data_IF_049957633549
#
_entry.id   IF_049957633549
#
_cell.length_a   1.000
_cell.length_b   1.000
_cell.length_c   1.000
_cell.angle_alpha   90.00
_cell.angle_beta   90.00
_cell.angle_gamma   90.00
#
_symmetry.space_group_name_H-M   'P 1'
#
loop_
_entity.id
_entity.type
_entity.pdbx_description
1 polymer ?
#
# COMPACT_ATOMS: atom_id res chain seq x y z
N UNK A 1 -15.29 33.68 -17.64
CA UNK A 1 -15.08 32.64 -16.58
C UNK A 1 -13.74 32.04 -17.01
N UNK A 2 -12.50 32.09 -15.75
CA UNK A 2 -11.24 31.66 -16.05
C UNK A 2 -10.69 30.69 -16.38
N UNK A 3 -9.32 30.81 -17.30
CA UNK A 3 -9.02 29.67 -17.87
C UNK A 3 -8.89 28.38 -16.93
N UNK A 4 -8.72 28.96 -15.64
CA UNK A 4 -8.18 27.70 -14.64
C UNK A 4 -9.75 26.63 -14.49
N UNK A 5 -10.64 27.78 -14.60
CA UNK A 5 -12.10 26.56 -14.90
C UNK A 5 -12.04 25.52 -15.94
N UNK A 6 -11.75 26.10 -17.02
CA UNK A 6 -11.77 25.18 -18.44
C UNK A 6 -10.71 24.42 -18.69
N UNK A 7 -9.78 24.58 -17.97
CA UNK A 7 -8.37 23.41 -17.57
C UNK A 7 -9.20 22.33 -16.83
N UNK A 8 -9.52 22.84 -15.46
CA UNK A 8 -10.12 21.54 -14.49
C UNK A 8 -11.55 20.54 -14.92
N UNK A 9 -12.27 21.42 -16.14
CA UNK A 9 -12.92 20.92 -16.46
C UNK A 9 -12.56 19.69 -17.71
N UNK A 10 -11.44 20.08 -18.60
CA UNK A 10 -11.00 19.15 -19.48
C UNK A 10 -10.15 18.07 -18.16
N UNK A 11 -9.12 18.13 -17.33
CA UNK A 11 -8.85 16.98 -16.71
C UNK A 11 -9.88 16.48 -16.28
N UNK A 12 -10.74 17.07 -15.48
CA UNK A 12 -12.28 15.89 -15.17
C UNK A 12 -12.96 14.76 -16.30
N UNK A 13 -12.71 15.55 -17.66
CA UNK A 13 -12.83 14.76 -18.22
C UNK A 13 -11.97 13.67 -18.81
N UNK A 14 -10.57 13.89 -19.08
CA UNK A 14 -9.54 12.81 -18.61
C UNK A 14 -9.81 11.93 -18.04
N UNK A 15 -9.91 12.29 -16.44
CA UNK A 15 -9.91 11.71 -15.47
C UNK A 15 -11.06 10.35 -16.02
N UNK A 16 -12.06 10.36 -16.19
CA UNK A 16 -13.43 9.71 -16.65
C UNK A 16 -13.22 8.92 -18.08
N UNK A 17 -12.16 9.01 -18.49
CA UNK A 17 -11.72 8.36 -19.73
C UNK A 17 -10.09 7.22 -19.04
N UNK A 18 -9.79 7.74 -18.37
CA UNK A 18 -9.04 6.63 -16.97
C UNK A 18 -9.78 5.55 -17.14
N UNK A 19 -9.33 4.08 -16.91
CA UNK A 19 -9.96 2.69 -16.68
C UNK A 19 -9.31 2.97 -15.26
N UNK A 20 -10.04 2.89 -14.42
CA UNK A 20 -10.35 2.76 -12.83
C UNK A 20 -10.36 1.28 -12.39
N UNK A 21 -9.63 0.94 -11.66
CA UNK A 21 -10.02 -0.55 -11.63
C UNK A 21 -11.11 -0.88 -10.75
N UNK A 22 -11.49 -1.69 -10.57
CA UNK A 22 -13.37 -2.01 -10.23
C UNK A 22 -12.96 -2.23 -8.35
N UNK A 23 -13.95 -1.57 -7.66
CA UNK A 23 -14.00 -2.04 -6.39
C UNK A 23 -13.26 -3.56 -5.84
N UNK A 24 -13.71 -4.54 -6.66
CA UNK A 24 -13.77 -5.84 -6.64
C UNK A 24 -11.84 -5.90 -6.35
N UNK A 25 -11.03 -6.08 -7.53
CA UNK A 25 -9.74 -5.80 -7.58
C UNK A 25 -8.98 -4.73 -6.64
N UNK A 26 -9.60 -3.28 -6.03
CA UNK A 26 -8.69 -2.73 -4.96
C UNK A 26 -9.41 -3.62 -4.07
N UNK A 27 -10.18 -4.70 -3.30
CA UNK A 27 -10.18 -5.58 -2.37
C UNK A 27 -9.27 -6.15 -2.27
N UNK A 28 -9.34 -6.87 -3.55
CA UNK A 28 -8.07 -8.36 -3.59
C UNK A 28 -6.71 -7.41 -3.56
N UNK A 29 -6.27 -6.42 -3.98
CA UNK A 29 -5.09 -5.76 -3.86
C UNK A 29 -4.69 -5.48 -2.41
N UNK A 30 -5.65 -4.80 -2.07
CA UNK A 30 -5.51 -4.68 -0.34
C UNK A 30 -5.72 -5.76 0.42
N UNK A 31 -6.04 -6.70 0.42
CA UNK A 31 -6.35 -8.22 1.70
C UNK A 31 -5.11 -8.89 1.17
N UNK A 32 -4.63 -8.72 -0.03
CA UNK A 32 -2.78 -9.21 -0.38
C UNK A 32 -1.67 -8.79 0.33
N UNK A 33 -1.69 -7.46 -0.06
CA UNK A 33 -0.84 -6.74 0.96
C UNK A 33 -1.02 -6.34 2.14
N UNK A 34 -2.40 -6.57 2.76
CA UNK A 34 -2.56 -6.79 3.61
C UNK A 34 -1.85 -8.46 4.63
N UNK A 35 -2.06 -9.37 3.90
CA UNK A 35 -1.49 -10.83 4.25
C UNK A 35 0.10 -10.41 4.28
N UNK A 36 0.77 -10.24 3.41
CA UNK A 36 2.08 -9.72 3.36
C UNK A 36 2.90 -8.95 4.20
N UNK A 37 2.09 -7.91 4.77
CA UNK A 37 2.57 -7.11 5.55
C UNK A 37 2.43 -8.26 7.32
N UNK A 38 1.66 -8.44 7.60
CA UNK A 38 1.43 -9.72 8.63
C UNK A 38 2.03 -10.83 8.64
N UNK A 39 2.78 -11.24 7.37
CA UNK A 39 3.84 -12.13 7.19
C UNK A 39 4.89 -11.87 8.12
N UNK A 40 5.69 -10.88 6.83
CA UNK A 40 6.37 -10.20 7.66
C UNK A 40 7.04 -9.69 8.96
N UNK A 41 5.59 -8.81 9.70
CA UNK A 41 5.95 -8.79 11.00
C UNK A 41 5.99 -9.83 11.53
N UNK A 42 5.27 -10.92 11.42
CA UNK A 42 5.67 -12.09 11.75
C UNK A 42 7.46 -12.47 12.17
N UNK A 43 7.83 -12.29 10.75
CA UNK A 43 9.12 -12.89 10.90
C UNK A 43 10.19 -12.05 11.52
N UNK A 44 9.97 -10.66 11.45
CA UNK A 44 10.63 -9.89 12.15
C UNK A 44 10.64 -9.69 13.18
N UNK A 45 9.35 -10.45 13.77
CA UNK A 45 9.57 -10.60 15.40
C UNK A 45 10.10 -11.26 15.40
N UNK A 46 10.50 -12.71 15.12
CA UNK A 46 10.83 -14.23 15.50
C UNK A 46 12.19 -13.64 15.18
N UNK A 47 12.69 -12.83 14.24
CA UNK A 47 14.09 -12.30 13.87
C UNK A 47 14.90 -11.67 15.25
N UNK A 48 13.94 -10.76 15.72
CA UNK A 48 14.55 -10.25 16.89
C UNK A 48 14.70 -10.46 17.92
N UNK A 49 13.64 -11.58 18.11
CA UNK A 49 13.74 -12.14 19.59
C UNK A 49 14.93 -13.21 19.47
N UNK A 50 15.33 -13.79 18.16
CA UNK A 50 16.45 -14.91 18.13
C UNK A 50 17.36 -14.34 17.98
N UNK A 51 17.67 -13.20 17.90
CA UNK A 51 18.85 -11.79 17.46
C UNK A 51 18.96 -11.80 19.50
N UNK A 52 17.93 -11.31 19.78
CA UNK A 52 17.90 -10.44 21.40
C UNK A 52 18.38 -12.12 22.52
N UNK A 53 18.17 -13.37 22.21
CA UNK A 53 18.99 -13.92 22.62
C UNK A 53 20.22 -14.20 22.08
N UNK A 54 20.48 -14.09 21.11
CA UNK A 54 22.47 -14.56 20.75
C UNK A 54 22.84 -13.29 21.59
N UNK A 55 22.71 -12.01 21.32
CA UNK A 55 22.87 -10.38 22.46
C UNK A 55 23.34 -11.47 23.25
N UNK A 56 22.44 -11.82 24.31
CA UNK A 56 22.37 -11.87 25.47
C UNK A 56 23.38 -13.10 25.97
N UNK A 57 23.71 -13.84 24.68
CA UNK A 57 24.86 -14.77 25.31
C UNK A 57 25.95 -14.47 24.90
N UNK A 58 26.50 -13.54 23.94
CA UNK A 58 27.49 -12.94 23.94
C UNK A 58 28.16 -11.91 24.62
N UNK A 59 27.17 -11.08 25.28
CA UNK A 59 27.25 -10.06 26.45
C UNK A 59 27.27 -10.86 27.27
#
# INVERSE_FOLDING_TARGET
>A
MSAIARFFRNVSSEMHKVTWPTRKELLTYTVTVVITVILFALFFMFIDFGIEQLIKLIM
#
